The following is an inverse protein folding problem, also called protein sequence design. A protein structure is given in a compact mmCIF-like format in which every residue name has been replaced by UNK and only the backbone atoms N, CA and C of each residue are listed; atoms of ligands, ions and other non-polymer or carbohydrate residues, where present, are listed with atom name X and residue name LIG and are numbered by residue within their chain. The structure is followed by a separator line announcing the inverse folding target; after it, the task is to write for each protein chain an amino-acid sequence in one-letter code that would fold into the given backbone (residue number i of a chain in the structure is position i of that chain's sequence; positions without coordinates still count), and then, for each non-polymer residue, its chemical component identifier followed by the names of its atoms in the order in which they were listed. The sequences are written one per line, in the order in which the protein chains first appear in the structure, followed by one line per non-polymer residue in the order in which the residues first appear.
data_IF_755614176169
#
_entry.id   IF_755614176169
#
_cell.length_a   1.000
_cell.length_b   1.000
_cell.length_c   1.000
_cell.angle_alpha   90.00
_cell.angle_beta   90.00
_cell.angle_gamma   90.00
#
_symmetry.space_group_name_H-M   'P 1'
#
loop_
_entity.id
_entity.type
_entity.pdbx_description
1 polymer ?
#
# COMPACT_ATOMS: atom_id res chain seq x y z
N UNK A 1 -1.18 5.40 -28.47
CA UNK A 1 -0.96 6.67 -28.29
C UNK A 1 -1.38 7.39 -26.84
N UNK A 2 -0.84 7.86 -26.21
CA UNK A 2 -1.27 8.63 -25.13
C UNK A 2 -1.92 9.87 -25.12
N UNK A 3 -2.61 9.81 -24.09
CA UNK A 3 -3.57 11.18 -23.86
C UNK A 3 -3.22 11.43 -22.42
N UNK A 4 -2.90 13.04 -22.38
CA UNK A 4 -2.68 13.08 -20.78
C UNK A 4 -4.66 14.27 -20.66
N UNK A 5 -5.19 13.80 -19.34
CA UNK A 5 -6.31 14.89 -19.29
C UNK A 5 -6.17 14.92 -18.02
N UNK A 6 -7.91 16.15 -17.56
CA UNK A 6 -7.40 16.17 -15.82
C UNK A 6 -9.04 16.18 -15.66
N UNK A 7 -9.26 15.25 -14.86
CA UNK A 7 -10.69 14.56 -14.02
C UNK A 7 -11.58 15.87 -13.88
N UNK A 8 -12.56 16.11 -14.84
CA UNK A 8 -13.26 17.59 -14.25
C UNK A 8 -14.51 17.14 -13.70
N UNK A 9 -15.06 15.72 -13.32
CA UNK A 9 -15.99 15.72 -12.39
C UNK A 9 -16.37 14.43 -11.84
N UNK A 10 -16.58 13.73 -10.76
CA UNK A 10 -16.91 12.37 -10.11
C UNK A 10 -18.36 12.49 -10.12
N UNK A 11 -19.23 11.84 -10.52
CA UNK A 11 -20.85 11.47 -10.43
C UNK A 11 -21.01 10.87 -8.95
N UNK A 12 -21.47 11.41 -8.37
CA UNK A 12 -22.08 10.56 -7.38
C UNK A 12 -23.57 10.06 -7.35
N UNK A 13 -23.98 9.63 -8.17
CA UNK A 13 -25.31 8.85 -9.44
C UNK A 13 -24.61 7.83 -9.44
N UNK A 14 -24.37 6.52 -8.81
CA UNK A 14 -23.71 5.22 -9.41
C UNK A 14 -25.43 4.55 -10.11
N UNK A 15 -24.57 4.05 -11.41
CA UNK A 15 -25.48 2.78 -11.98
C UNK A 15 -24.91 1.34 -11.02
N UNK A 16 -25.71 0.78 -10.71
CA UNK A 16 -25.86 -0.64 -10.44
C UNK A 16 -26.18 -1.96 -11.13
N UNK A 17 -25.17 -2.12 -12.17
CA UNK A 17 -25.70 -3.66 -12.66
C UNK A 17 -25.03 -4.70 -11.90
N UNK A 18 -26.06 -5.69 -11.51
CA UNK A 18 -26.19 -7.01 -11.13
C UNK A 18 -25.39 -6.34 -9.79
N UNK A 19 -24.68 -6.89 -9.11
CA UNK A 19 -23.56 -6.64 -7.65
C UNK A 19 -22.26 -5.51 -7.79
N UNK A 20 -23.00 -5.29 -9.05
CA UNK A 20 -21.32 -3.88 -9.44
C UNK A 20 -21.78 -2.56 -9.53
N UNK A 21 -21.16 -1.80 -8.21
CA UNK A 21 -21.36 -0.20 -8.49
C UNK A 21 -20.30 0.43 -9.06
N UNK A 22 -21.12 0.84 -10.27
CA UNK A 22 -19.84 2.21 -11.16
C UNK A 22 -20.17 3.43 -10.79
N UNK A 23 -19.41 4.03 -10.80
CA UNK A 23 -19.65 5.51 -10.41
C UNK A 23 -18.85 6.31 -12.03
N UNK A 24 -19.44 7.29 -12.62
CA UNK A 24 -19.14 7.85 -13.78
C UNK A 24 -18.12 8.95 -13.45
N UNK A 25 -17.26 8.98 -14.05
CA UNK A 25 -16.03 10.09 -14.07
C UNK A 25 -16.00 10.45 -15.55
N UNK A 26 -15.89 12.03 -15.56
CA UNK A 26 -15.80 12.94 -16.77
C UNK A 26 -14.63 13.50 -16.66
N UNK A 27 -13.51 13.16 -17.69
CA UNK A 27 -11.93 13.76 -17.98
C UNK A 27 -12.21 14.11 -19.12
N UNK A 28 -11.62 15.71 -19.15
CA UNK A 28 -11.00 16.40 -19.73
C UNK A 28 -9.40 16.26 -20.72
N UNK A 29 -10.00 15.95 -21.70
CA UNK A 29 -8.37 15.71 -22.49
C UNK A 29 -7.94 16.62 -23.98
N UNK A 30 -7.24 16.74 -24.12
CA UNK A 30 -7.04 17.61 -25.38
C UNK A 30 -6.86 16.60 -26.26
N UNK A 31 -7.98 16.85 -27.36
CA UNK A 31 -7.80 15.93 -28.96
C UNK A 31 -7.33 17.14 -29.93
N UNK A 32 -6.28 17.71 -30.18
CA UNK A 32 -6.17 18.59 -31.02
C UNK A 32 -5.93 17.58 -32.48
N UNK A 33 -5.41 16.31 -32.61
CA UNK A 33 -5.30 15.50 -34.05
C UNK A 33 -6.66 14.46 -34.07
N UNK A 34 -7.91 14.85 -33.88
CA UNK A 34 -8.88 14.19 -33.52
C UNK A 34 -8.91 12.99 -33.64
N UNK A 35 -8.11 11.99 -32.86
CA UNK A 35 -7.32 10.70 -32.73
C UNK A 35 -8.24 10.07 -31.81
N UNK A 36 -9.13 10.63 -30.83
CA UNK A 36 -10.19 9.81 -30.19
C UNK A 36 -11.87 10.26 -30.77
N UNK A 37 -12.26 9.31 -30.99
CA UNK A 37 -13.48 9.28 -31.48
C UNK A 37 -14.47 8.89 -30.69
N UNK A 38 -15.82 9.40 -30.54
CA UNK A 38 -16.62 9.25 -29.39
C UNK A 38 -16.59 7.89 -29.55
N UNK A 39 -17.22 6.70 -27.93
CA UNK A 39 -17.78 5.49 -28.04
C UNK A 39 -16.37 4.75 -28.04
N UNK A 40 -15.32 5.59 -28.23
CA UNK A 40 -14.08 4.36 -28.13
C UNK A 40 -13.56 3.99 -26.86
N UNK A 41 -13.68 2.90 -26.46
CA UNK A 41 -12.84 2.56 -25.32
C UNK A 41 -11.22 2.53 -25.26
N UNK A 42 -11.01 3.30 -24.16
CA UNK A 42 -9.99 3.26 -23.32
C UNK A 42 -9.46 2.94 -22.31
N UNK A 43 -7.99 2.59 -21.83
CA UNK A 43 -7.42 1.82 -21.00
C UNK A 43 -6.83 3.24 -20.17
N UNK A 44 -7.56 3.65 -18.70
CA UNK A 44 -7.15 4.84 -18.18
C UNK A 44 -6.42 4.62 -17.08
N UNK A 45 -5.28 5.36 -16.63
CA UNK A 45 -4.38 5.69 -15.27
C UNK A 45 -4.79 6.61 -15.04
N UNK A 46 -5.44 6.33 -13.81
CA UNK A 46 -5.68 7.50 -12.84
C UNK A 46 -4.74 7.90 -11.46
N UNK A 47 -3.95 9.29 -11.52
CA UNK A 47 -3.22 9.21 -10.52
C UNK A 47 -4.25 9.62 -9.12
N UNK A 48 -4.21 8.69 -7.84
CA UNK A 48 -5.28 9.12 -6.73
C UNK A 48 -4.48 9.66 -5.82
N UNK A 49 -3.02 9.43 -5.50
CA UNK A 49 -2.36 9.67 -4.84
C UNK A 49 -0.50 10.33 -4.79
N UNK A 50 0.28 10.48 -4.85
CA UNK A 50 1.61 10.81 -5.35
C UNK A 50 2.66 10.90 -3.67
N UNK A 51 3.39 9.70 -3.13
CA UNK A 51 4.11 10.29 -2.20
C UNK A 51 5.43 9.80 -2.86
N UNK A 52 6.66 11.03 -2.74
CA UNK A 52 7.91 10.82 -2.79
C UNK A 52 8.55 10.92 -1.74
N UNK A 53 10.05 9.88 -1.80
CA UNK A 53 11.00 9.05 -0.99
C UNK A 53 10.51 8.89 0.23
N UNK A 54 9.69 7.54 -0.24
CA UNK A 54 8.85 7.08 1.04
C UNK A 54 9.22 5.74 0.83
N UNK A 55 9.44 5.02 2.25
CA UNK A 55 9.82 3.51 1.77
C UNK A 55 8.65 3.14 1.85
N UNK A 56 8.78 1.16 1.11
CA UNK A 56 8.18 0.42 0.73
C UNK A 56 8.50 -0.69 1.21
N UNK A 57 7.44 -1.66 1.95
CA UNK A 57 7.49 -2.94 2.58
C UNK A 57 6.47 -3.68 1.53
N UNK A 58 7.47 -5.15 1.28
CA UNK A 58 6.11 -6.46 0.40
C UNK A 58 5.17 -6.51 1.49
N UNK A 59 4.41 -6.65 1.18
CA UNK A 59 2.98 -7.27 1.35
C UNK A 59 3.00 -8.66 2.71
N UNK A 60 3.88 -9.36 2.18
CA UNK A 60 4.01 -10.49 3.21
C UNK A 60 4.42 -10.03 4.04
N UNK A 61 5.29 -9.48 4.04
CA UNK A 61 6.03 -8.43 5.71
C UNK A 61 5.21 -7.90 6.87
N UNK A 62 3.91 -7.72 6.11
CA UNK A 62 2.97 -6.81 7.43
C UNK A 62 1.76 -7.90 7.73
N UNK A 63 2.00 -9.01 7.32
CA UNK A 63 0.92 -10.44 7.36
C UNK A 63 2.04 -11.38 8.08
N UNK A 64 3.33 -11.22 8.04
CA UNK A 64 3.91 -12.06 8.79
C UNK A 64 3.21 -12.55 10.65
N UNK A 65 3.04 -13.40 10.94
CA UNK A 65 3.30 -13.84 11.86
C UNK A 65 4.39 -14.95 12.70
N UNK A 66 5.29 -14.56 13.47
CA UNK A 66 6.18 -15.15 13.96
C UNK A 66 6.13 -16.54 14.55
N UNK A 67 5.98 -17.62 14.94
CA UNK A 67 5.99 -18.80 15.73
C UNK A 67 6.16 -18.89 16.66
N UNK A 68 5.87 -17.92 17.52
CA UNK A 68 6.12 -17.33 19.42
C UNK A 68 4.92 -18.08 19.57
N UNK A 69 5.33 -18.27 21.21
CA UNK A 69 3.94 -18.76 21.62
C UNK A 69 3.06 -17.42 22.39
N UNK A 70 1.17 -17.72 22.32
CA UNK A 70 0.76 -16.95 22.36
C UNK A 70 0.66 -16.04 23.94
N UNK A 71 1.53 -16.13 24.59
CA UNK A 71 1.87 -15.53 25.95
C UNK A 71 2.93 -14.02 25.42
N UNK A 72 4.03 -14.94 24.40
CA UNK A 72 4.71 -13.91 24.08
C UNK A 72 4.32 -13.18 23.10
N UNK A 73 3.86 -13.55 22.26
CA UNK A 73 3.04 -12.44 21.36
C UNK A 73 2.24 -11.48 21.82
N UNK A 74 1.19 -11.85 22.63
CA UNK A 74 0.77 -10.71 23.82
C UNK A 74 1.63 -9.78 23.93
N UNK A 75 2.53 -9.94 24.97
CA UNK A 75 3.43 -8.98 25.91
C UNK A 75 4.44 -8.49 24.92
N UNK A 76 4.77 -9.19 23.53
CA UNK A 76 5.38 -7.86 22.47
C UNK A 76 4.49 -6.72 21.92
N UNK A 77 2.91 -7.54 21.57
CA UNK A 77 2.00 -6.08 21.39
C UNK A 77 1.56 -4.85 22.19
N UNK A 78 1.75 -5.41 23.74
CA UNK A 78 1.84 -4.98 24.89
C UNK A 78 2.40 -3.87 25.10
N UNK A 79 4.06 -4.31 24.55
CA UNK A 79 4.72 -3.73 24.54
C UNK A 79 4.89 -2.72 23.35
N UNK A 80 4.19 -2.83 22.34
CA UNK A 80 4.74 -1.98 21.09
C UNK A 80 4.42 -0.31 21.08
N UNK A 81 5.47 0.11 20.91
CA UNK A 81 4.96 1.50 21.16
C UNK A 81 4.95 2.05 19.72
N UNK A 82 3.49 2.79 20.00
CA UNK A 82 3.00 3.44 18.34
C UNK A 82 3.62 4.44 18.12
N UNK A 83 4.46 4.77 16.89
CA UNK A 83 4.69 6.40 16.62
C UNK A 83 3.41 7.14 16.33
N UNK A 84 3.54 8.52 16.70
CA UNK A 84 2.40 9.36 16.90
C UNK A 84 1.86 9.42 15.15
N UNK A 85 0.13 8.99 15.27
CA UNK A 85 -0.66 9.40 13.94
C UNK A 85 -0.14 10.36 12.94
N UNK A 86 0.05 9.57 11.54
CA UNK A 86 0.63 10.56 10.50
C UNK A 86 -0.82 11.45 10.25
N UNK A 87 -0.30 12.54 9.28
CA UNK A 87 -0.91 13.25 8.72
C UNK A 87 -1.54 12.51 7.48
N UNK A 88 -3.10 12.34 7.64
CA UNK A 88 -3.74 11.70 6.08
C UNK A 88 -3.28 12.29 4.53
N UNK A 89 -2.98 11.50 3.94
CA UNK A 89 -2.97 11.92 2.52
C UNK A 89 -4.12 12.41 1.71
N UNK A 90 -4.23 13.62 0.62
CA UNK A 90 -5.10 14.16 0.42
C UNK A 90 -5.20 13.44 -0.84
N UNK A 91 -5.83 12.88 -1.51
CA UNK A 91 -6.56 12.55 -2.85
C UNK A 91 -6.10 13.76 -3.61
N UNK A 92 -5.40 13.53 -4.57
CA UNK A 92 -5.09 14.09 -5.75
C UNK A 92 -6.58 14.35 -6.73
N UNK A 93 -6.79 15.83 -6.83
CA UNK A 93 -7.68 16.16 -7.30
C UNK A 93 -7.96 18.22 -7.13
N UNK A 94 -8.80 18.57 -8.47
CA UNK A 94 -9.11 19.94 -7.97
C UNK A 94 -10.25 20.27 -7.49
N UNK A 95 -10.18 20.71 -6.18
CA UNK A 95 -11.30 21.02 -5.62
C UNK A 95 -12.17 22.03 -6.12
N UNK A 96 -11.87 23.00 -7.05
CA UNK A 96 -12.54 23.73 -7.92
C UNK A 96 -13.15 23.79 -8.93
N UNK A 97 -12.60 22.37 -9.40
CA UNK A 97 -13.88 21.63 -10.66
C UNK A 97 -15.21 22.16 -10.24
N UNK A 98 -15.47 23.35 -10.71
CA UNK A 98 -16.67 23.43 -10.92
C UNK A 98 -18.39 22.97 -11.70
N UNK A 99 -18.87 22.09 -10.89
CA UNK A 99 -20.14 21.45 -10.82
C UNK A 99 -21.22 22.74 -11.12
N UNK A 100 -21.92 22.18 -11.93
CA UNK A 100 -23.40 22.86 -12.16
C UNK A 100 -24.22 23.05 -11.02
N UNK A 101 -24.31 24.27 -11.03
CA UNK A 101 -25.36 24.69 -9.55
C UNK A 101 -25.71 23.56 -8.72
N UNK A 102 -26.16 22.23 -9.87
CA UNK A 102 -27.36 21.22 -9.30
C UNK A 102 -26.72 20.44 -9.29
N UNK A 103 -25.56 20.26 -9.24
CA UNK A 103 -24.63 19.06 -9.35
C UNK A 103 -23.77 18.55 -8.34
N UNK A 104 -23.95 17.60 -7.29
CA UNK A 104 -23.33 17.52 -6.40
C UNK A 104 -21.53 16.93 -6.50
N UNK A 105 -20.89 18.09 -6.81
CA UNK A 105 -19.54 17.41 -6.84
C UNK A 105 -18.76 16.62 -5.44
N UNK A 106 -18.68 15.30 -5.56
CA UNK A 106 -17.59 14.62 -4.68
C UNK A 106 -16.24 15.02 -4.56
N UNK A 107 -15.80 15.35 -3.26
CA UNK A 107 -14.43 15.92 -2.92
C UNK A 107 -14.41 14.35 -2.13
N UNK A 108 -13.00 13.47 -3.20
CA UNK A 108 -12.99 12.24 -2.23
C UNK A 108 -11.77 12.47 -0.86
N UNK A 109 -12.31 11.91 0.21
CA UNK A 109 -12.02 11.95 1.35
C UNK A 109 -10.50 11.52 1.42
N UNK A 110 -9.55 11.64 2.25
CA UNK A 110 -8.09 11.72 2.48
C UNK A 110 -8.20 10.41 2.57
N UNK A 111 -6.94 10.04 2.01
CA UNK A 111 -6.69 8.61 2.25
C UNK A 111 -5.89 8.30 3.97
N UNK A 112 -6.91 7.86 4.65
CA UNK A 112 -6.41 7.37 6.29
C UNK A 112 -5.09 6.50 6.22
N UNK A 113 -4.37 7.02 7.61
CA UNK A 113 -3.55 5.83 7.94
C UNK A 113 -3.93 4.51 8.03
N UNK A 114 -3.46 3.61 7.69
CA UNK A 114 -3.19 1.73 8.11
C UNK A 114 -1.85 1.93 8.76
N UNK A 115 -2.79 0.57 10.18
CA UNK A 115 -2.12 0.31 10.97
C UNK A 115 -1.03 -1.25 10.43
N UNK A 116 -0.14 -1.42 10.35
CA UNK A 116 1.03 -2.20 10.00
C UNK A 116 1.55 -3.01 11.34
N UNK A 117 2.18 -4.08 11.30
CA UNK A 117 3.03 -4.49 12.38
C UNK A 117 4.02 -4.86 11.70
N UNK A 118 5.45 -5.10 11.79
CA UNK A 118 7.02 -5.24 11.08
C UNK A 118 7.40 -6.18 12.23
N UNK A 119 7.83 -7.28 12.14
CA UNK A 119 8.42 -7.96 12.74
C UNK A 119 10.30 -8.34 12.19
N UNK A 120 10.93 -8.27 12.93
CA UNK A 120 12.78 -8.72 12.81
C UNK A 120 13.01 -9.89 13.71
N UNK A 121 13.95 -10.42 13.03
CA UNK A 121 14.59 -11.61 14.04
C UNK A 121 16.09 -11.21 14.02
N UNK A 122 16.33 -10.89 15.07
CA UNK A 122 18.00 -10.74 15.25
C UNK A 122 18.61 -11.32 16.57
N UNK A 123 19.28 -12.72 16.02
CA UNK A 123 20.24 -13.57 16.40
C UNK A 123 18.93 -14.57 17.49
N UNK A 124 17.92 -14.93 17.12
CA UNK A 124 16.73 -15.56 17.48
C UNK A 124 15.82 -15.15 17.95
N UNK A 125 15.71 -13.77 18.37
CA UNK A 125 14.91 -13.17 18.89
C UNK A 125 14.23 -12.29 18.39
N UNK A 126 12.75 -12.19 18.43
CA UNK A 126 11.87 -11.43 17.70
C UNK A 126 11.81 -10.50 18.37
N UNK A 127 11.48 -9.11 17.58
CA UNK A 127 11.21 -7.63 18.13
C UNK A 127 9.97 -7.57 16.98
N UNK A 128 9.14 -6.97 17.34
CA UNK A 128 7.92 -6.04 16.89
C UNK A 128 8.12 -4.46 16.53
N UNK A 129 7.84 -3.99 15.14
CA UNK A 129 7.79 -2.55 15.14
C UNK A 129 6.65 -2.75 14.72
N UNK A 130 5.79 -1.20 15.62
CA UNK A 130 4.73 -0.76 14.87
C UNK A 130 4.56 0.23 13.66
N UNK A 131 3.97 0.30 12.72
CA UNK A 131 4.20 1.54 11.72
C UNK A 131 2.76 1.66 11.21
N UNK A 132 3.05 2.97 10.59
CA UNK A 132 1.49 3.51 10.17
C UNK A 132 2.02 2.85 8.05
N UNK A 133 1.11 2.65 7.63
CA UNK A 133 0.62 2.27 6.29
C UNK A 133 -0.11 3.35 5.44
N UNK A 134 0.22 3.92 4.15
CA UNK A 134 -0.58 4.60 3.38
C UNK A 134 -1.75 4.00 2.63
N UNK A 135 -0.85 3.52 1.66
CA UNK A 135 -2.13 3.10 0.27
C UNK A 135 -0.73 1.90 -0.55
N UNK A 136 -1.82 0.80 -1.09
CA UNK A 136 -0.90 0.00 -1.54
C UNK A 136 -0.97 -0.26 -3.14
N UNK A 137 -0.09 -1.38 -3.69
CA UNK A 137 -0.26 -0.85 -5.06
C UNK A 137 -0.90 -3.11 -5.30
N UNK A 138 -1.07 -3.66 -4.51
CA UNK A 138 -1.35 -4.72 -4.18
C UNK A 138 -0.10 -5.58 -3.89
N UNK A 139 1.45 -5.59 -4.16
CA UNK A 139 2.32 -5.82 -4.06
C UNK A 139 2.71 -5.38 -2.81
N UNK A 140 3.41 -4.46 -3.12
CA UNK A 140 4.09 -3.44 -1.61
C UNK A 140 2.97 -2.36 -1.22
N UNK A 141 3.33 -1.98 0.03
CA UNK A 141 2.63 -1.32 0.84
C UNK A 141 3.95 0.40 1.25
N UNK A 142 3.55 1.41 0.76
CA UNK A 142 3.82 2.46 1.49
C UNK A 142 3.94 2.85 2.68
N UNK A 143 4.67 2.97 4.07
CA UNK A 143 5.09 3.13 5.11
C UNK A 143 5.32 4.74 5.18
N UNK A 144 4.46 5.30 6.16
CA UNK A 144 5.24 6.84 6.51
C UNK A 144 6.27 6.24 7.36
N UNK A 145 7.03 7.49 7.35
CA UNK A 145 8.29 8.33 7.94
C UNK A 145 7.87 7.73 9.54
N UNK A 146 8.39 6.29 10.01
CA UNK A 146 8.27 5.36 10.94
C UNK A 146 10.17 5.85 11.81
N UNK A 147 10.28 5.85 13.00
CA UNK A 147 11.40 6.07 13.75
C UNK A 147 11.61 4.82 13.95
N UNK A 148 13.15 4.44 13.44
CA UNK A 148 13.85 3.03 13.32
C UNK A 148 13.23 2.18 12.37
N UNK A 149 12.76 2.83 11.19
CA UNK A 149 12.61 1.93 9.53
C UNK A 149 13.54 3.09 8.53
N UNK A 150 14.65 2.75 8.53
CA UNK A 150 15.86 3.12 7.33
C UNK A 150 15.48 2.38 6.52
N UNK A 151 16.20 2.81 5.16
CA UNK A 151 16.45 1.97 3.95
C UNK A 151 16.94 0.96 4.40
N UNK A 152 16.84 0.04 3.95
CA UNK A 152 17.94 -1.40 4.14
C UNK A 152 17.39 -2.03 5.54
N UNK A 153 16.60 -1.57 5.81
CA UNK A 153 16.16 -2.08 7.24
C UNK A 153 15.63 -3.79 7.16
N UNK A 154 16.14 -4.91 7.35
CA UNK A 154 15.70 -6.45 7.00
C UNK A 154 14.56 -6.58 8.66
N UNK A 155 13.43 -6.77 7.01
CA UNK A 155 12.09 -7.63 7.98
C UNK A 155 11.70 -8.91 7.26
N UNK A 156 11.06 -9.52 8.48
CA UNK A 156 10.69 -10.94 7.80
C UNK A 156 9.03 -10.86 6.96
N UNK A 157 9.51 -11.20 5.94
CA UNK A 157 8.21 -11.90 4.84
C UNK A 157 8.23 -12.98 4.94
N UNK A 158 9.13 -14.11 5.24
CA UNK A 158 8.25 -15.63 5.17
C UNK A 158 9.82 -16.37 6.27
N UNK A 159 9.48 -17.31 7.06
CA UNK A 159 9.50 -18.21 7.63
C UNK A 159 9.07 -19.68 7.87
N UNK A 160 10.12 -19.93 7.07
CA UNK A 160 9.98 -21.54 6.52
C UNK A 160 10.55 -22.70 7.26
N UNK A 161 9.54 -22.71 8.49
CA UNK A 161 10.01 -24.25 9.37
C UNK A 161 10.18 -25.53 8.37
N UNK A 162 11.76 -25.67 8.50
CA UNK A 162 11.80 -26.95 7.95
C UNK A 162 11.49 -27.84 8.69
N UNK A 163 10.53 -29.14 8.15
CA UNK A 163 9.87 -30.14 8.76
C UNK A 163 10.83 -31.39 9.66
N UNK A 164 11.96 -30.95 9.50
CA UNK A 164 13.04 -31.87 10.46
C UNK A 164 13.51 -31.19 11.79
N UNK A 165 12.64 -30.39 11.94
CA UNK A 165 13.06 -29.56 13.48
C UNK A 165 12.22 -30.54 14.70
N UNK A 166 11.68 -31.36 14.83
CA UNK A 166 11.93 -32.06 15.86
C UNK A 166 12.64 -33.11 16.31
N UNK A 167 13.65 -33.02 15.71
CA UNK A 167 14.92 -33.85 15.55
C UNK A 167 16.34 -33.58 15.45
N UNK A 168 16.39 -31.97 15.31
CA UNK A 168 17.98 -31.93 14.05
C UNK A 168 18.13 -30.08 14.61
N UNK A 169 18.71 -30.34 16.16
CA UNK A 169 19.39 -28.95 16.79
C UNK A 169 20.57 -29.49 16.77
N UNK A 170 20.99 -29.89 15.77
CA UNK A 170 22.64 -30.73 15.90
C UNK A 170 22.89 -30.42 14.01
N UNK A 171 22.28 -30.22 13.11
CA UNK A 171 23.23 -30.38 11.56
C UNK A 171 22.55 -29.43 10.78
N UNK A 172 23.51 -28.06 10.76
CA UNK A 172 23.69 -27.25 9.38
C UNK A 172 22.30 -26.34 9.09
N UNK A 173 22.98 -24.95 9.89
CA UNK A 173 21.93 -23.88 8.88
C UNK A 173 22.64 -23.89 7.23
N UNK A 174 22.19 -23.55 6.56
CA UNK A 174 21.91 -23.02 5.25
C UNK A 174 21.34 -21.61 4.84
N UNK A 175 22.18 -20.51 5.61
CA UNK A 175 21.88 -19.03 5.13
C UNK A 175 22.32 -19.24 4.08
N UNK A 176 20.77 -18.91 3.27
CA UNK A 176 20.65 -18.09 1.94
C UNK A 176 20.89 -16.77 1.23
N UNK A 177 22.16 -16.45 1.20
CA UNK A 177 22.54 -14.82 0.96
C UNK A 177 22.57 -15.55 -0.43
N UNK A 178 21.48 -15.45 -1.32
CA UNK A 178 21.33 -15.14 -2.44
C UNK A 178 21.59 -13.47 -3.05
N UNK A 179 22.71 -13.35 -3.60
CA UNK A 179 23.12 -11.72 -4.50
C UNK A 179 22.22 -11.50 -5.91
N UNK A 180 21.30 -12.11 -6.18
CA UNK A 180 20.67 -12.19 -7.48
C UNK A 180 19.65 -11.79 -7.88
N UNK A 181 18.58 -10.79 -7.21
CA UNK A 181 17.58 -10.06 -7.02
C UNK A 181 17.96 -8.36 -6.54
N UNK A 182 19.97 -8.33 -7.40
CA UNK A 182 19.60 -7.10 -7.18
C UNK A 182 20.55 -6.72 -8.72
N UNK A 183 19.08 -5.77 -9.16
CA UNK A 183 19.41 -5.32 -11.00
C UNK A 183 18.81 -3.96 -10.70
N UNK A 184 19.38 -3.11 -11.11
CA UNK A 184 19.23 -1.58 -11.09
C UNK A 184 17.85 -0.64 -12.24
#
# INVERSE_FOLDING_TARGET
REFSGTVRQIRNQPHTIGNVVTYAVVIEVANNDLLLRPGMPADISLEVARQSKTLKVPNAALRFLPPIPPDEMRRLKDAAQWPPPPVPIAVAGDPGATSKPDEVSFVPPPIKPGQGLLWRNVNGVWSMLAVWTSYTDNRETILYATPGVDEGAEFVTEYIVSRNDVQSQFQKAILMTAPENRRF
#
